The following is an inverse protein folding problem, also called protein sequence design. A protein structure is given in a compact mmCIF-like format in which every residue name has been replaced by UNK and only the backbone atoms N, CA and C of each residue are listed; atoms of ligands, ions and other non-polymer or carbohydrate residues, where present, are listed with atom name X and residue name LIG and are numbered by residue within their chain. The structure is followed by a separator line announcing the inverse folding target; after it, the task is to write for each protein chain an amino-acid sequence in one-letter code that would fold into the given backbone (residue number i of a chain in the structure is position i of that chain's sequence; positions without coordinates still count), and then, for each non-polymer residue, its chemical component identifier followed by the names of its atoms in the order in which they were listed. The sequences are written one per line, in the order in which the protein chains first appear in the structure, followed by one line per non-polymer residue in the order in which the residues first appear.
data_IF_279229873417
#
_entry.id   IF_279229873417
#
_cell.length_a   1.000
_cell.length_b   1.000
_cell.length_c   1.000
_cell.angle_alpha   90.00
_cell.angle_beta   90.00
_cell.angle_gamma   90.00
#
_symmetry.space_group_name_H-M   'P 1'
#
loop_
_entity.id
_entity.type
_entity.pdbx_description
1 polymer ?
#
# COMPACT_ATOMS: atom_id res chain seq x y z
N UNK A 1 10.47 4.82 -22.62
CA UNK A 1 10.09 6.50 -23.56
C UNK A 1 8.46 5.98 -23.90
N UNK A 2 7.71 5.49 -25.14
CA UNK A 2 7.45 5.08 -25.76
C UNK A 2 6.16 4.38 -24.98
N UNK A 3 6.79 3.28 -24.39
CA UNK A 3 5.63 2.73 -23.55
C UNK A 3 5.25 3.34 -22.59
N UNK A 4 6.26 4.18 -21.78
CA UNK A 4 5.91 5.04 -20.67
C UNK A 4 4.41 5.90 -21.01
N UNK A 5 4.89 6.56 -21.86
CA UNK A 5 4.02 7.51 -22.55
C UNK A 5 2.48 6.72 -22.87
N UNK A 6 2.23 5.48 -23.12
CA UNK A 6 1.59 4.60 -23.33
C UNK A 6 0.84 4.09 -22.10
N UNK A 7 1.70 4.17 -21.24
CA UNK A 7 0.57 3.94 -19.96
C UNK A 7 0.56 5.11 -19.15
N UNK A 8 0.94 5.86 -19.24
CA UNK A 8 0.67 7.60 -19.04
C UNK A 8 -0.79 7.96 -19.65
N UNK A 9 -0.73 7.79 -20.38
CA UNK A 9 -1.84 8.23 -21.69
C UNK A 9 -2.73 7.56 -21.86
N UNK A 10 -3.00 6.35 -21.97
CA UNK A 10 -3.85 5.27 -22.07
C UNK A 10 -4.17 3.99 -20.71
N UNK A 11 -3.03 3.78 -20.04
CA UNK A 11 -3.31 3.41 -18.82
C UNK A 11 -4.00 3.69 -17.48
N UNK A 12 -3.79 5.38 -17.57
CA UNK A 12 -3.90 5.64 -16.24
C UNK A 12 -5.59 6.10 -16.93
N UNK A 13 -6.15 6.76 -17.80
CA UNK A 13 -7.47 7.12 -17.88
C UNK A 13 -8.18 6.08 -18.02
N UNK A 14 -7.71 4.97 -18.58
CA UNK A 14 -8.62 3.65 -18.55
C UNK A 14 -8.55 3.07 -16.93
N UNK A 15 -8.21 2.93 -15.60
CA UNK A 15 -8.01 2.75 -14.82
C UNK A 15 -9.47 4.23 -14.17
N UNK A 16 -9.16 5.06 -14.54
CA UNK A 16 -9.78 6.23 -13.92
C UNK A 16 -11.50 5.86 -14.57
N UNK A 17 -11.67 5.64 -15.53
CA UNK A 17 -13.08 5.09 -16.09
C UNK A 17 -13.48 3.79 -15.49
N UNK A 18 -12.65 3.14 -15.13
CA UNK A 18 -13.16 1.88 -14.51
C UNK A 18 -13.34 1.83 -13.05
N UNK A 19 -12.70 2.92 -12.09
CA UNK A 19 -13.48 3.56 -10.73
C UNK A 19 -14.23 4.20 -10.72
N UNK A 20 -14.43 5.11 -11.68
CA UNK A 20 -15.89 5.94 -11.62
C UNK A 20 -17.20 5.12 -11.77
N UNK A 21 -16.71 3.96 -12.59
CA UNK A 21 -18.17 2.84 -12.98
C UNK A 21 -18.59 2.36 -11.94
N UNK A 22 -17.24 1.91 -10.75
CA UNK A 22 -17.52 0.80 -9.81
C UNK A 22 -17.50 1.81 -8.68
N UNK A 23 -17.61 2.80 -8.03
CA UNK A 23 -17.43 3.97 -7.13
C UNK A 23 -15.98 3.31 -6.15
N UNK A 24 -15.35 2.83 -6.83
CA UNK A 24 -13.89 3.41 -6.02
C UNK A 24 -13.39 4.29 -6.04
N UNK A 25 -12.45 4.37 -4.65
CA UNK A 25 -11.34 5.93 -4.59
C UNK A 25 -10.37 5.31 -5.63
N UNK A 26 -10.07 6.32 -6.74
CA UNK A 26 -8.33 6.63 -6.86
C UNK A 26 -7.32 5.79 -6.14
N UNK A 27 -6.93 6.08 -5.04
CA UNK A 27 -6.16 5.79 -4.03
C UNK A 27 -6.17 4.44 -3.98
N UNK A 28 -7.35 4.00 -3.51
CA UNK A 28 -7.42 2.31 -3.82
C UNK A 28 -6.80 1.61 -5.15
N UNK A 29 -7.51 2.53 -6.43
CA UNK A 29 -7.21 1.77 -7.37
C UNK A 29 -5.76 1.65 -7.66
N UNK A 30 -4.94 2.70 -7.26
CA UNK A 30 -3.47 3.09 -7.48
C UNK A 30 -2.49 1.98 -6.80
N UNK A 31 -3.40 1.97 -5.61
CA UNK A 31 -2.13 1.02 -4.93
C UNK A 31 -2.94 -0.26 -5.21
N UNK A 32 -3.87 -0.44 -6.15
CA UNK A 32 -4.25 -2.28 -6.44
C UNK A 32 -3.87 -2.47 -8.02
N UNK A 33 -4.15 -1.45 -8.47
CA UNK A 33 -4.45 -2.09 -10.13
C UNK A 33 -3.14 -1.43 -10.64
N UNK A 34 -2.94 0.01 -10.76
CA UNK A 34 -2.08 0.60 -11.07
C UNK A 34 0.10 -0.24 -10.46
N UNK A 35 -0.20 -0.54 -9.58
CA UNK A 35 0.19 -1.23 -9.00
C UNK A 35 0.97 -2.60 -9.44
N UNK A 36 -0.29 -3.46 -9.08
CA UNK A 36 -0.40 -4.82 -9.77
C UNK A 36 -0.02 -4.73 -11.39
N UNK A 37 -0.21 -3.70 -12.30
CA UNK A 37 0.48 -3.47 -13.45
C UNK A 37 1.36 -3.29 -13.63
N UNK A 38 2.38 -2.69 -12.62
CA UNK A 38 3.82 -2.37 -12.85
C UNK A 38 4.57 -3.43 -12.48
N UNK A 39 4.13 -4.40 -11.06
CA UNK A 39 4.82 -5.57 -10.97
C UNK A 39 4.57 -6.91 -12.00
N UNK A 40 4.02 -7.11 -12.94
CA UNK A 40 3.40 -7.63 -13.85
C UNK A 40 4.43 -8.83 -14.61
N UNK A 41 5.16 -7.83 -14.89
CA UNK A 41 6.72 -8.03 -15.81
C UNK A 41 7.23 -9.26 -14.83
N UNK A 42 7.15 -8.83 -13.45
CA UNK A 42 8.42 -9.47 -12.75
C UNK A 42 7.74 -10.67 -12.10
N UNK A 43 6.16 -10.15 -12.09
CA UNK A 43 5.61 -11.97 -11.82
C UNK A 43 5.84 -13.06 -13.17
N UNK A 44 5.47 -12.80 -14.44
CA UNK A 44 5.90 -13.22 -15.23
C UNK A 44 7.56 -14.23 -15.52
N UNK A 45 8.34 -13.47 -14.95
CA UNK A 45 9.60 -13.77 -15.15
C UNK A 45 9.91 -14.66 -14.13
N UNK A 46 9.47 -14.56 -13.00
CA UNK A 46 9.48 -15.02 -11.66
C UNK A 46 8.64 -16.85 -12.45
N UNK A 47 7.79 -16.59 -12.89
CA UNK A 47 6.87 -17.53 -12.72
C UNK A 47 7.44 -18.45 -13.74
N UNK A 48 8.43 -17.71 -14.92
CA UNK A 48 9.16 -18.43 -15.84
C UNK A 48 10.26 -19.23 -15.33
N UNK A 49 11.16 -18.69 -14.15
CA UNK A 49 12.14 -18.89 -13.47
C UNK A 49 11.71 -20.78 -12.68
N UNK A 50 10.41 -20.74 -12.19
CA UNK A 50 10.09 -22.08 -11.61
C UNK A 50 10.33 -22.98 -12.38
N UNK A 51 9.51 -23.08 -13.87
CA UNK A 51 9.53 -24.04 -14.59
C UNK A 51 10.99 -24.37 -15.19
N UNK A 52 12.19 -23.27 -14.86
CA UNK A 52 13.04 -23.70 -14.93
C UNK A 52 13.73 -24.40 -14.44
N UNK A 53 12.98 -24.38 -12.71
CA UNK A 53 13.80 -25.14 -11.69
C UNK A 53 14.50 -23.86 -11.20
N UNK A 54 14.98 -23.01 -11.12
CA UNK A 54 15.89 -21.57 -11.33
C UNK A 54 15.49 -20.80 -9.84
N UNK A 55 16.52 -20.91 -8.75
CA UNK A 55 16.97 -20.21 -7.48
C UNK A 55 16.05 -18.33 -8.43
N UNK A 56 17.19 -18.33 -9.58
CA UNK A 56 17.10 -17.00 -10.03
C UNK A 56 16.19 -16.09 -9.88
N UNK A 57 14.59 -16.51 -9.76
CA UNK A 57 13.25 -15.86 -10.14
C UNK A 57 12.82 -15.70 -8.22
N UNK A 58 13.66 -16.47 -7.79
CA UNK A 58 13.46 -15.68 -6.25
C UNK A 58 13.50 -14.54 -5.74
N UNK A 59 15.56 -14.70 -6.00
CA UNK A 59 15.86 -13.78 -6.26
C UNK A 59 15.33 -12.10 -6.92
N UNK A 60 15.54 -12.54 -7.93
CA UNK A 60 14.98 -11.60 -8.75
C UNK A 60 13.88 -10.64 -8.24
N UNK A 61 12.57 -11.54 -7.68
CA UNK A 61 11.48 -11.08 -7.00
C UNK A 61 12.03 -9.76 -5.89
N UNK A 62 12.69 -10.47 -5.05
CA UNK A 62 12.80 -10.07 -3.44
C UNK A 62 14.00 -8.71 -4.07
N UNK A 63 14.82 -8.94 -5.12
CA UNK A 63 15.63 -8.11 -5.46
C UNK A 63 15.06 -6.63 -5.94
N UNK A 64 13.66 -6.73 -6.98
CA UNK A 64 12.95 -5.84 -7.36
C UNK A 64 11.97 -4.96 -6.21
N UNK A 65 11.49 -5.92 -5.18
CA UNK A 65 10.87 -5.31 -4.53
C UNK A 65 11.70 -4.45 -3.44
N UNK A 66 12.87 -4.85 -2.77
CA UNK A 66 13.41 -4.01 -2.43
C UNK A 66 13.95 -2.55 -3.37
N UNK A 67 14.46 -3.23 -4.52
CA UNK A 67 15.01 -1.71 -5.56
C UNK A 67 13.68 -0.62 -5.23
N UNK A 68 12.33 -1.48 -5.61
CA UNK A 68 11.31 -0.34 -6.11
C UNK A 68 10.69 0.48 -4.94
N UNK A 69 10.93 -0.06 -3.73
CA UNK A 69 11.11 0.56 -2.28
C UNK A 69 11.94 1.52 -2.13
N UNK A 70 13.26 0.93 -2.01
CA UNK A 70 14.52 2.01 -1.49
C UNK A 70 14.38 2.99 -2.47
N UNK A 71 14.76 2.61 -3.95
CA UNK A 71 15.65 3.62 -4.71
C UNK A 71 15.00 4.30 -5.96
N UNK A 72 13.10 3.77 -6.45
CA UNK A 72 12.12 4.47 -6.75
C UNK A 72 11.47 5.42 -6.00
N UNK A 73 11.46 4.97 -4.86
CA UNK A 73 10.69 6.20 -3.76
C UNK A 73 11.44 7.07 -3.28
N UNK A 74 13.16 7.08 -2.93
CA UNK A 74 13.69 7.98 -3.01
C UNK A 74 13.95 9.35 -4.21
N UNK A 75 14.33 8.40 -5.25
CA UNK A 75 14.19 9.50 -6.89
C UNK A 75 12.88 10.05 -6.69
N UNK A 76 11.57 9.47 -6.49
CA UNK A 76 10.74 10.21 -6.88
C UNK A 76 10.32 11.23 -5.48
N UNK A 77 11.02 10.88 -4.82
CA UNK A 77 10.56 11.76 -3.11
C UNK A 77 11.83 13.42 -3.53
N UNK A 78 13.11 12.92 -4.31
CA UNK A 78 13.76 13.87 -4.64
C UNK A 78 13.76 14.89 -6.23
N UNK A 79 12.80 13.89 -6.67
CA UNK A 79 12.44 14.56 -8.26
C UNK A 79 10.99 15.82 -7.95
N UNK A 80 10.28 15.34 -7.25
CA UNK A 80 8.96 15.89 -6.49
C UNK A 80 9.38 17.36 -6.25
N UNK A 81 8.69 18.15 -6.75
CA UNK A 81 8.97 20.01 -6.86
C UNK A 81 7.87 20.10 -5.54
N UNK A 82 6.84 19.71 -5.50
CA UNK A 82 5.95 20.01 -4.31
C UNK A 82 5.92 18.84 -3.15
N UNK A 83 5.03 19.12 -2.20
CA UNK A 83 5.05 18.81 -0.71
C UNK A 83 3.83 17.35 -1.14
N UNK A 84 4.48 16.35 -1.04
CA UNK A 84 3.79 15.41 -1.24
C UNK A 84 2.60 14.89 0.00
N UNK A 85 1.52 14.79 -0.13
CA UNK A 85 0.45 15.49 0.71
C UNK A 85 -0.04 13.76 1.20
N UNK A 86 0.88 12.84 1.56
CA UNK A 86 0.51 11.40 2.05
C UNK A 86 -0.14 11.44 3.15
N UNK A 87 -1.62 10.70 3.25
CA UNK A 87 -2.66 10.59 3.78
C UNK A 87 -1.23 9.40 5.22
N UNK A 88 -1.30 9.55 6.36
CA UNK A 88 -0.26 8.97 7.21
C UNK A 88 -1.34 7.73 7.47
N UNK A 89 -2.50 7.27 7.56
CA UNK A 89 -3.05 6.09 7.93
C UNK A 89 -3.05 4.94 6.69
N UNK A 90 -2.98 5.13 5.41
CA UNK A 90 -2.68 4.28 4.31
C UNK A 90 -1.44 3.85 4.16
N UNK A 91 -0.85 5.01 4.93
CA UNK A 91 0.68 4.79 4.53
C UNK A 91 1.35 3.57 5.73
N UNK A 92 0.62 3.91 6.99
CA UNK A 92 1.16 3.45 7.88
C UNK A 92 0.75 1.92 7.61
N UNK A 93 -0.32 1.55 7.44
CA UNK A 93 -1.20 0.45 7.17
C UNK A 93 -0.04 -0.29 6.15
N UNK A 94 -0.07 0.29 4.92
CA UNK A 94 0.62 -0.48 3.85
C UNK A 94 2.32 -1.01 4.16
N UNK A 95 2.96 -0.07 5.23
CA UNK A 95 4.22 0.00 5.48
C UNK A 95 4.24 -1.62 7.00
N UNK A 96 3.23 -0.90 7.20
CA UNK A 96 3.06 -2.65 8.19
C UNK A 96 2.98 -4.24 7.84
N UNK A 97 1.37 -3.75 6.85
CA UNK A 97 1.61 -5.25 5.86
C UNK A 97 2.90 -5.45 5.14
N UNK A 98 3.63 -4.51 4.82
CA UNK A 98 4.92 -5.22 3.96
C UNK A 98 5.89 -5.25 4.91
N UNK A 99 6.54 -4.75 6.39
CA UNK A 99 7.34 -5.26 7.06
C UNK A 99 6.89 -6.67 7.77
N UNK A 100 5.41 -7.18 7.80
CA UNK A 100 4.81 -7.97 8.16
C UNK A 100 5.49 -9.76 7.41
N UNK A 101 4.91 -8.97 5.81
CA UNK A 101 5.11 -10.15 4.86
C UNK A 101 6.70 -10.56 4.86
N UNK A 102 7.28 -9.37 4.29
CA UNK A 102 9.09 -9.57 4.58
C UNK A 102 9.86 -10.40 5.52
N UNK A 103 9.02 -9.95 6.86
CA UNK A 103 9.48 -10.84 8.27
C UNK A 103 8.98 -12.38 7.74
N UNK A 104 7.62 -12.62 7.97
CA UNK A 104 7.18 -13.87 7.35
C UNK A 104 8.40 -14.71 6.45
N UNK A 105 8.46 -13.53 5.15
CA UNK A 105 9.63 -14.32 3.89
C UNK A 105 10.72 -15.06 4.81
N UNK A 106 11.68 -13.95 5.16
CA UNK A 106 12.95 -14.21 6.25
C UNK A 106 12.75 -15.37 6.98
N UNK A 107 11.60 -15.25 7.86
CA UNK A 107 11.39 -16.59 9.10
C UNK A 107 11.08 -17.74 8.32
N UNK A 108 10.55 -17.85 7.20
CA UNK A 108 10.29 -19.16 6.42
C UNK A 108 11.53 -19.69 5.88
N UNK A 109 12.57 -18.56 5.44
CA UNK A 109 14.04 -19.10 4.65
C UNK A 109 14.71 -19.23 5.30
N UNK A 110 14.79 -19.06 7.06
CA UNK A 110 16.20 -18.80 7.61
C UNK A 110 15.67 -19.86 8.88
N UNK A 111 14.45 -20.40 9.16
CA UNK A 111 13.79 -21.06 10.58
C UNK A 111 13.17 -22.66 9.67
N UNK A 112 12.65 -22.41 8.89
CA UNK A 112 12.27 -23.90 8.54
C UNK A 112 12.63 -24.84 7.74
N UNK A 113 12.94 -23.96 6.18
CA UNK A 113 13.81 -24.76 5.35
C UNK A 113 14.72 -24.20 5.11
N UNK A 114 15.92 -25.01 4.85
CA UNK A 114 17.09 -23.97 4.64
C UNK A 114 17.31 -23.85 2.74
N UNK A 115 17.29 -22.70 2.21
CA UNK A 115 17.09 -22.23 1.14
C UNK A 115 16.39 -22.60 0.37
N UNK A 116 15.27 -23.33 0.53
CA UNK A 116 13.88 -23.79 -0.44
C UNK A 116 12.52 -23.28 0.47
N UNK A 117 11.46 -22.68 -0.40
CA UNK A 117 10.12 -22.37 0.13
C UNK A 117 9.66 -23.53 -0.50
N UNK A 118 8.85 -23.89 0.73
CA UNK A 118 7.65 -24.99 0.34
C UNK A 118 6.80 -24.56 0.28
N UNK A 119 5.81 -26.05 -0.65
CA UNK A 119 4.60 -25.15 -1.41
C UNK A 119 3.34 -24.88 -0.46
N UNK A 120 3.83 -25.11 0.49
CA UNK A 120 2.61 -24.98 1.86
C UNK A 120 3.00 -23.48 2.43
N UNK A 121 4.18 -23.22 2.78
CA UNK A 121 4.99 -21.57 3.00
C UNK A 121 4.52 -20.86 1.59
N UNK A 122 4.40 -21.13 0.66
CA UNK A 122 3.89 -20.48 -0.26
C UNK A 122 2.84 -20.28 -0.55
N UNK A 123 2.07 -21.46 -0.02
CA UNK A 123 0.14 -21.03 -0.01
C UNK A 123 -0.07 -19.68 1.17
N UNK A 124 1.06 -19.77 2.25
CA UNK A 124 0.71 -19.18 3.36
C UNK A 124 0.72 -17.44 3.11
N UNK A 125 2.10 -17.57 2.17
CA UNK A 125 2.40 -15.78 1.90
C UNK A 125 1.33 -15.18 0.67
N UNK A 126 0.64 -16.42 -0.13
CA UNK A 126 -0.47 -15.98 -1.01
C UNK A 126 -1.92 -15.46 -0.25
N UNK A 127 -1.98 -16.51 0.60
CA UNK A 127 -3.25 -16.26 1.55
C UNK A 127 -2.97 -14.86 2.56
N UNK A 128 -1.40 -14.46 2.87
CA UNK A 128 -1.10 -13.31 3.44
C UNK A 128 -1.68 -12.35 2.14
N UNK A 129 -0.98 -12.15 1.02
CA UNK A 129 -1.67 -11.33 0.02
C UNK A 129 -2.96 -11.08 -0.08
N UNK A 130 -3.81 -11.80 0.02
CA UNK A 130 -4.97 -12.15 0.04
C UNK A 130 -5.87 -11.19 0.93
N UNK A 131 -5.32 -11.66 2.14
CA UNK A 131 -5.83 -10.69 3.31
C UNK A 131 -5.68 -9.36 2.91
N UNK A 132 -4.37 -9.30 2.60
CA UNK A 132 -3.68 -7.59 2.52
C UNK A 132 -4.78 -7.28 1.31
N UNK A 133 -4.85 -7.62 0.04
CA UNK A 133 -6.39 -7.52 -0.42
C UNK A 133 -7.22 -6.84 -0.13
N UNK A 134 -7.92 -7.92 0.38
CA UNK A 134 -9.30 -8.12 1.06
C UNK A 134 -9.55 -6.63 1.98
N UNK A 135 -8.17 -6.94 3.33
CA UNK A 135 -8.12 -5.97 3.94
C UNK A 135 -8.24 -4.19 3.37
N UNK A 136 -7.61 -3.98 2.17
CA UNK A 136 -7.71 -3.00 1.15
C UNK A 136 -8.97 -2.41 0.63
N UNK A 137 -10.05 -3.90 0.34
CA UNK A 137 -10.89 -3.24 -0.16
C UNK A 137 -11.74 -2.75 1.23
N UNK A 138 -11.88 -2.62 2.80
CA UNK A 138 -12.21 -2.16 3.38
C UNK A 138 -12.13 -1.29 4.26
N UNK A 139 -10.89 -0.85 3.29
CA UNK A 139 -10.20 0.55 4.19
C UNK A 139 -10.73 1.39 4.56
N UNK A 140 -12.29 2.02 3.26
CA UNK A 140 -12.77 3.51 3.86
C UNK A 140 -13.74 2.90 4.71
N UNK A 141 -14.27 1.40 5.39
CA UNK A 141 -15.12 1.49 6.68
C UNK A 141 -14.42 1.52 7.88
N UNK A 142 -12.88 1.18 7.85
CA UNK A 142 -12.24 1.12 8.51
C UNK A 142 -11.73 2.62 9.11
N UNK A 143 -11.04 3.37 8.04
CA UNK A 143 -10.95 4.67 8.04
C UNK A 143 -11.92 5.54 9.41
N UNK A 144 -13.56 5.27 8.57
CA UNK A 144 -14.52 5.52 9.39
C UNK A 144 -14.31 5.42 11.05
N UNK A 145 -14.45 4.24 10.70
CA UNK A 145 -14.15 3.35 12.38
C UNK A 145 -13.10 4.32 13.12
N UNK A 146 -12.12 4.78 12.52
CA UNK A 146 -10.37 4.63 13.22
C UNK A 146 -10.91 6.17 13.05
N UNK A 147 -11.06 7.18 12.51
CA UNK A 147 -11.88 8.73 12.68
C UNK A 147 -13.16 8.57 13.93
N UNK A 148 -13.77 7.86 14.15
CA UNK A 148 -15.03 7.81 14.70
C UNK A 148 -13.93 7.55 16.06
N UNK A 149 -13.15 6.98 16.53
CA UNK A 149 -12.04 6.49 17.26
C UNK A 149 -11.48 7.94 17.94
N UNK A 150 -10.70 8.62 16.99
CA UNK A 150 -10.13 9.78 17.07
C UNK A 150 -10.89 10.86 17.08
N UNK A 151 -12.10 11.10 16.87
CA UNK A 151 -13.43 12.43 16.96
C UNK A 151 -13.81 11.82 18.60
N UNK A 152 -13.68 11.07 19.07
CA UNK A 152 -14.21 10.64 20.33
C UNK A 152 -13.28 11.41 21.35
N UNK A 153 -11.91 11.41 20.98
CA UNK A 153 -10.68 12.32 21.76
C UNK A 153 -11.07 13.73 21.70
N UNK A 154 -10.83 14.21 20.88
CA UNK A 154 -11.36 15.71 20.14
C UNK A 154 -12.69 16.24 20.49
N UNK A 155 -13.14 16.00 22.12
CA UNK A 155 -13.81 17.34 22.56
C UNK A 155 -13.92 17.41 23.87
N UNK A 156 -13.29 18.80 23.96
CA UNK A 156 -13.56 19.88 24.96
C UNK A 156 -12.93 20.76 24.18
N UNK A 157 -13.86 21.82 23.00
CA UNK A 157 -13.33 23.56 23.14
C UNK A 157 -13.84 24.02 24.50
N UNK A 158 -12.89 25.03 25.44
CA UNK A 158 -13.06 25.57 26.08
C UNK A 158 -13.03 26.51 25.73
N UNK A 159 -13.57 27.52 25.38
CA UNK A 159 -13.88 28.50 24.83
C UNK A 159 -15.30 29.36 24.72
N UNK A 160 -15.77 29.37 25.59
CA UNK A 160 -16.98 30.42 25.77
C UNK A 160 -17.67 30.50 27.37
N UNK A 161 -16.73 30.66 28.07
CA UNK A 161 -17.30 31.56 29.46
C UNK A 161 -17.07 32.99 29.12
N UNK A 162 -18.28 33.38 28.74
CA UNK A 162 -19.04 34.55 29.45
C UNK A 162 -18.94 35.88 29.29
N UNK A 163 -19.21 36.23 27.92
CA UNK A 163 -19.58 37.59 28.05
C UNK A 163 -21.02 37.93 28.92
N UNK A 164 -21.06 37.66 30.06
CA UNK A 164 -21.94 37.78 31.09
C UNK A 164 -21.63 38.39 32.18
N UNK A 165 -20.55 39.19 32.50
CA UNK A 165 -20.39 40.16 33.56
C UNK A 165 -20.61 41.67 33.13
N UNK A 166 -21.13 42.23 32.38
CA UNK A 166 -20.99 43.23 31.81
C UNK A 166 -22.66 44.17 31.67
N UNK A 167 -23.68 43.16 33.07
CA UNK A 167 -24.56 43.61 33.38
C UNK A 167 -25.15 43.38 34.68
N UNK A 168 -24.27 43.33 35.79
CA UNK A 168 -24.67 43.24 36.90
C UNK A 168 -23.39 43.75 38.06
N UNK A 169 -23.51 45.04 38.03
CA UNK A 169 -22.79 45.88 39.08
C UNK A 169 -22.89 47.03 38.96
N UNK A 170 -24.09 47.31 39.78
CA UNK A 170 -24.07 48.96 39.92
C UNK A 170 -22.82 49.50 40.90
#
# INVERSE_FOLDING_TARGET
IALAIVCDEFFVPSLEMFVDHYDISMDVAGATFMAAGGSMPELFTSLISVFQESDVGFAAIVGSAVFNVLFVIAVCALASEEPLQLSAWPLARDCAFYILGLTLVVVFFSANSPQQIEWWEALILFCWYLLYCSFMKFNERMKNWVDGMFKSKKVLPEGEATEGLAMSTK
#
